data_IF_939177276933
#
_entry.id   IF_939177276933
#
_cell.length_a   1.000
_cell.length_b   1.000
_cell.length_c   1.000
_cell.angle_alpha   90.00
_cell.angle_beta   90.00
_cell.angle_gamma   90.00
#
_symmetry.space_group_name_H-M   'P 1'
#
loop_
_entity.id
_entity.type
_entity.pdbx_description
1 polymer ?
#
# COMPACT_ATOMS: atom_id res chain seq x y z
N UNK A 1 -24.31 8.70 -15.87
CA UNK A 1 -22.58 8.81 -15.37
C UNK A 1 -22.79 9.81 -17.37
N UNK A 2 -21.44 10.55 -17.34
CA UNK A 2 -21.52 11.63 -18.78
C UNK A 2 -21.45 10.41 -19.82
N UNK A 3 -21.93 11.36 -20.85
CA UNK A 3 -21.68 10.75 -22.30
C UNK A 3 -20.63 10.33 -22.37
N UNK A 4 -20.05 9.34 -23.26
CA UNK A 4 -18.68 9.37 -23.90
C UNK A 4 -17.76 8.86 -22.82
N UNK A 5 -18.26 8.30 -21.74
CA UNK A 5 -17.42 7.93 -20.18
C UNK A 5 -17.56 6.38 -19.84
N UNK A 6 -16.66 5.72 -19.93
CA UNK A 6 -17.03 3.99 -19.39
C UNK A 6 -17.52 4.16 -18.17
N UNK A 7 -18.12 3.41 -17.54
CA UNK A 7 -19.29 3.00 -16.50
C UNK A 7 -18.26 2.06 -15.48
N UNK A 8 -17.53 1.06 -16.44
CA UNK A 8 -16.59 0.54 -15.59
C UNK A 8 -15.42 0.20 -15.33
N UNK A 9 -14.75 1.52 -16.32
CA UNK A 9 -13.27 1.79 -16.44
C UNK A 9 -12.87 3.18 -16.05
N UNK A 10 -14.08 4.22 -16.14
CA UNK A 10 -13.59 5.95 -15.99
C UNK A 10 -12.98 5.96 -17.72
N UNK A 11 -13.04 5.55 -18.53
CA UNK A 11 -11.81 5.83 -19.40
C UNK A 11 -12.89 6.73 -20.37
N UNK A 12 -12.12 7.45 -21.06
CA UNK A 12 -12.75 8.44 -21.81
C UNK A 12 -12.88 7.26 -23.24
N UNK A 13 -14.06 7.06 -23.73
CA UNK A 13 -14.46 6.67 -25.07
C UNK A 13 -14.62 7.49 -26.46
N UNK A 14 -13.25 7.88 -27.13
CA UNK A 14 -13.28 9.23 -27.97
C UNK A 14 -13.43 10.25 -27.54
N UNK A 15 -14.42 11.03 -27.19
CA UNK A 15 -14.48 12.05 -26.05
C UNK A 15 -15.97 12.32 -25.31
N UNK A 16 -15.78 13.01 -24.25
CA UNK A 16 -16.88 12.49 -22.93
C UNK A 16 -16.85 14.00 -22.44
N UNK A 17 -18.65 14.29 -22.32
CA UNK A 17 -18.90 15.46 -21.64
C UNK A 17 -18.33 15.65 -20.28
N UNK A 18 -17.99 16.97 -20.11
CA UNK A 18 -17.88 17.41 -18.96
C UNK A 18 -19.12 17.89 -17.88
N UNK A 19 -19.36 17.14 -17.11
CA UNK A 19 -20.15 17.58 -16.15
C UNK A 19 -19.77 18.53 -14.87
N UNK A 20 -20.71 19.19 -14.64
CA UNK A 20 -20.19 19.88 -13.26
C UNK A 20 -20.85 19.05 -12.28
N UNK A 21 -22.23 18.36 -12.07
CA UNK A 21 -22.70 17.31 -11.16
C UNK A 21 -23.37 16.33 -11.98
N UNK A 22 -23.22 15.17 -11.67
CA UNK A 22 -23.72 14.23 -11.90
C UNK A 22 -24.42 13.21 -10.88
N UNK A 23 -25.53 12.93 -11.44
CA UNK A 23 -26.72 12.04 -10.36
C UNK A 23 -26.31 10.38 -11.25
N UNK A 24 -26.51 9.32 -10.32
CA UNK A 24 -26.06 8.28 -10.77
C UNK A 24 -27.37 7.27 -9.49
N UNK A 25 -27.67 6.13 -10.15
CA UNK A 25 -29.01 5.62 -9.35
C UNK A 25 -28.17 4.28 -8.60
N UNK A 26 -28.87 4.26 -7.40
CA UNK A 26 -28.61 3.11 -6.29
C UNK A 26 -27.27 3.01 -6.38
N UNK A 27 -26.27 2.53 -6.93
CA UNK A 27 -25.25 2.69 -6.44
C UNK A 27 -24.22 3.38 -7.47
N UNK A 28 -23.04 3.79 -6.69
CA UNK A 28 -22.01 4.61 -7.87
C UNK A 28 -21.37 3.45 -8.59
N UNK A 29 -21.42 3.98 -9.77
CA UNK A 29 -20.54 3.09 -10.75
C UNK A 29 -19.23 3.66 -10.76
N UNK A 30 -18.82 2.21 -10.78
CA UNK A 30 -16.54 2.29 -10.82
C UNK A 30 -16.27 3.40 -11.52
N UNK A 31 -16.41 3.68 -12.73
CA UNK A 31 -15.94 4.55 -13.85
C UNK A 31 -16.20 5.88 -13.01
N UNK A 32 -16.99 6.19 -12.49
CA UNK A 32 -16.69 7.78 -11.92
C UNK A 32 -15.93 7.78 -10.70
N UNK A 33 -15.36 6.93 -10.38
CA UNK A 33 -14.09 7.10 -9.33
C UNK A 33 -12.75 7.04 -10.01
N UNK A 34 -12.58 5.92 -11.06
CA UNK A 34 -11.33 5.87 -11.53
C UNK A 34 -10.93 6.56 -12.86
N UNK A 35 -9.69 6.43 -13.15
CA UNK A 35 -8.81 7.07 -14.31
C UNK A 35 -8.96 8.68 -14.51
N UNK A 36 -9.96 8.96 -15.56
CA UNK A 36 -10.10 10.08 -16.23
C UNK A 36 -11.64 10.57 -15.32
N UNK A 37 -12.74 9.81 -14.93
CA UNK A 37 -14.12 9.61 -14.33
C UNK A 37 -13.87 10.64 -14.02
N UNK A 38 -13.62 10.83 -12.55
CA UNK A 38 -13.68 12.01 -11.41
C UNK A 38 -13.78 13.56 -12.06
N UNK A 39 -12.50 13.58 -13.05
CA UNK A 39 -12.55 14.39 -13.76
C UNK A 39 -13.97 14.82 -14.61
N UNK A 40 -14.26 13.96 -15.14
CA UNK A 40 -15.54 14.14 -16.26
C UNK A 40 -16.81 14.23 -15.64
N UNK A 41 -16.75 13.56 -14.30
CA UNK A 41 -17.72 13.36 -13.44
C UNK A 41 -18.60 14.58 -12.59
N UNK A 42 -17.72 15.50 -12.08
CA UNK A 42 -18.10 16.68 -11.30
C UNK A 42 -18.39 16.16 -9.72
N UNK A 43 -19.48 16.67 -9.14
CA UNK A 43 -19.44 16.22 -8.41
C UNK A 43 -20.92 15.34 -8.58
N UNK A 44 -20.55 14.09 -7.63
CA UNK A 44 -21.26 12.96 -7.87
C UNK A 44 -22.53 12.82 -6.74
N UNK A 45 -23.78 12.37 -7.15
CA UNK A 45 -24.77 12.32 -6.18
C UNK A 45 -25.53 11.21 -6.63
N UNK A 46 -25.37 9.90 -5.25
CA UNK A 46 -26.32 9.03 -5.75
C UNK A 46 -27.75 8.83 -5.09
N UNK A 47 -28.67 8.66 -6.28
CA UNK A 47 -30.40 8.83 -5.90
C UNK A 47 -30.49 7.41 -5.75
N UNK A 48 -31.40 6.91 -4.58
CA UNK A 48 -32.13 5.69 -4.23
C UNK A 48 -33.48 5.87 -5.31
N UNK A 49 -33.25 4.63 -6.29
CA UNK A 49 -34.71 4.65 -7.00
C UNK A 49 -35.77 3.66 -6.80
N UNK A 50 -35.10 2.78 -5.60
CA UNK A 50 -35.83 2.10 -5.06
C UNK A 50 -35.61 0.32 -5.78
N UNK A 51 -34.41 0.14 -6.00
CA UNK A 51 -33.80 -1.18 -7.10
C UNK A 51 -33.54 -2.13 -5.38
N UNK A 52 -33.56 -3.20 -5.20
CA UNK A 52 -32.85 -3.45 -3.97
C UNK A 52 -31.30 -4.00 -4.71
N UNK A 53 -30.35 -4.06 -3.28
CA UNK A 53 -29.10 -3.96 -3.61
C UNK A 53 -29.04 -5.85 -3.17
N UNK A 54 -29.32 -6.82 -2.87
CA UNK A 54 -29.60 -7.91 -2.47
C UNK A 54 -28.87 -8.50 -3.60
N UNK A 55 -29.28 -8.45 -5.26
CA UNK A 55 -28.08 -9.41 -6.30
C UNK A 55 -26.94 -8.90 -6.08
N UNK A 56 -26.72 -7.64 -5.72
CA UNK A 56 -25.44 -6.65 -6.29
C UNK A 56 -24.29 -7.42 -5.00
N UNK A 57 -24.94 -7.89 -3.78
CA UNK A 57 -24.16 -8.41 -2.51
C UNK A 57 -23.84 -9.62 -3.20
N UNK A 58 -24.33 -10.33 -4.16
CA UNK A 58 -23.86 -11.64 -4.41
C UNK A 58 -22.70 -11.40 -5.44
N UNK A 59 -22.38 -10.38 -6.36
CA UNK A 59 -22.23 -10.36 -7.47
C UNK A 59 -20.80 -10.21 -7.17
N UNK A 60 -19.45 -11.33 -7.89
CA UNK A 60 -18.07 -10.99 -7.82
C UNK A 60 -17.40 -9.84 -8.29
N UNK A 61 -18.69 -8.80 -9.25
CA UNK A 61 -17.67 -7.94 -10.18
C UNK A 61 -18.59 -6.47 -8.88
N UNK A 62 -18.67 -6.77 -8.04
CA UNK A 62 -19.05 -5.68 -7.30
C UNK A 62 -17.58 -5.51 -6.61
N UNK A 63 -17.47 -4.05 -6.61
CA UNK A 63 -16.30 -3.09 -5.75
C UNK A 63 -16.50 -2.41 -4.71
N UNK A 64 -15.96 -3.17 -3.49
CA UNK A 64 -16.49 -2.81 -2.10
C UNK A 64 -15.62 -1.18 -1.47
N UNK A 65 -16.25 -0.51 -1.15
CA UNK A 65 -15.35 0.70 -0.56
C UNK A 65 -16.12 0.52 1.12
N UNK A 66 -15.38 1.27 2.06
CA UNK A 66 -15.86 0.84 3.27
C UNK A 66 -15.69 2.63 3.66
N UNK A 67 -16.90 2.62 4.99
CA UNK A 67 -17.03 4.07 5.32
C UNK A 67 -16.17 4.09 6.49
N UNK A 68 -16.08 5.55 6.97
CA UNK A 68 -14.67 5.42 8.07
C UNK A 68 -15.49 4.62 9.76
N UNK A 69 -16.51 4.55 10.14
CA UNK A 69 -17.11 3.72 11.16
C UNK A 69 -16.65 2.33 11.03
N UNK A 70 -16.87 1.87 9.77
CA UNK A 70 -16.27 0.23 9.19
C UNK A 70 -14.95 0.20 9.35
N UNK A 71 -14.38 1.08 9.14
CA UNK A 71 -12.42 1.41 9.18
C UNK A 71 -11.90 1.13 10.87
N UNK A 72 -12.40 1.94 11.65
CA UNK A 72 -12.36 2.30 13.18
C UNK A 72 -13.00 0.59 13.66
N UNK A 73 -13.52 -0.14 13.70
CA UNK A 73 -13.91 -1.25 13.77
C UNK A 73 -12.99 -2.56 13.17
N UNK A 74 -12.03 -2.14 12.63
CA UNK A 74 -10.75 -2.83 12.12
C UNK A 74 -9.70 -2.69 12.75
N UNK A 75 -9.58 -1.18 13.41
CA UNK A 75 -8.42 -0.96 14.41
C UNK A 75 -8.05 -1.58 15.42
N UNK A 76 -6.62 -2.95 15.34
CA UNK A 76 -6.55 -3.06 16.80
C UNK A 76 -6.49 -2.77 17.91
N UNK A 77 -7.35 -3.55 18.77
CA UNK A 77 -7.34 -3.13 20.34
C UNK A 77 -6.37 -3.01 20.44
N UNK A 78 -5.98 -2.02 22.01
CA UNK A 78 -5.12 -2.04 22.93
C UNK A 78 -5.50 -1.71 23.99
N UNK A 79 -5.62 -3.14 24.96
CA UNK A 79 -5.81 -3.69 26.25
C UNK A 79 -4.73 -2.70 27.02
N UNK A 80 -5.15 -1.95 28.23
CA UNK A 80 -4.08 -0.91 28.99
C UNK A 80 -2.97 -1.61 29.97
N UNK A 81 -3.47 -3.07 30.19
CA UNK A 81 -2.01 -4.09 30.41
C UNK A 81 -1.37 -5.15 29.33
N UNK A 82 -1.08 -4.48 28.01
CA UNK A 82 -0.22 -4.71 26.76
C UNK A 82 0.97 -3.78 27.40
N UNK A 83 1.82 -4.40 26.58
CA UNK A 83 3.53 -4.15 26.34
C UNK A 83 4.12 -4.47 24.61
N UNK A 84 5.40 -3.41 24.60
CA UNK A 84 6.15 -3.44 23.41
C UNK A 84 5.84 -4.79 22.48
N UNK A 85 5.93 -6.06 23.51
CA UNK A 85 6.02 -7.12 22.49
C UNK A 85 4.63 -7.60 22.14
N UNK A 86 3.41 -6.81 22.41
CA UNK A 86 1.61 -7.34 22.34
C UNK A 86 1.48 -6.82 20.83
N UNK A 87 2.28 -5.74 20.87
CA UNK A 87 2.07 -4.95 18.92
C UNK A 87 3.03 -5.04 18.12
N UNK A 88 3.56 -6.50 18.37
CA UNK A 88 4.48 -7.10 17.20
C UNK A 88 6.27 -6.16 17.02
N UNK A 89 7.22 -7.35 16.60
CA UNK A 89 8.70 -6.65 16.10
C UNK A 89 8.32 -6.50 14.15
N UNK A 90 8.55 -5.36 14.24
CA UNK A 90 8.68 -4.76 12.43
C UNK A 90 10.25 -5.32 12.05
N UNK A 91 10.82 -6.26 11.15
CA UNK A 91 12.05 -5.84 10.56
C UNK A 91 11.70 -4.77 9.26
N UNK A 92 12.27 -3.49 8.98
CA UNK A 92 12.53 -3.10 7.95
C UNK A 92 13.73 -3.23 6.96
N UNK A 93 13.84 -4.08 5.97
CA UNK A 93 15.02 -3.72 5.17
C UNK A 93 15.05 -2.51 4.25
N UNK A 94 15.39 -2.09 4.24
CA UNK A 94 15.70 -0.20 3.80
C UNK A 94 16.65 0.55 3.78
N UNK A 95 16.36 1.32 2.90
CA UNK A 95 17.52 2.51 2.50
C UNK A 95 18.99 1.85 1.96
N UNK A 96 19.40 2.67 1.49
CA UNK A 96 20.85 2.25 0.43
C UNK A 96 21.65 3.85 0.81
N UNK A 97 22.96 4.07 -0.04
CA UNK A 97 23.60 5.09 0.15
C UNK A 97 23.11 6.35 -0.53
N UNK A 98 22.55 7.33 0.63
CA UNK A 98 21.85 8.25 0.21
C UNK A 98 20.47 7.93 0.05
N UNK A 99 19.64 7.05 0.64
CA UNK A 99 18.89 7.23 0.81
C UNK A 99 18.61 6.74 2.02
N UNK A 100 18.99 7.09 2.79
CA UNK A 100 18.42 6.91 4.57
C UNK A 100 16.72 7.02 4.94
N UNK A 101 16.41 8.46 4.13
CA UNK A 101 14.97 8.86 4.54
C UNK A 101 13.81 7.94 3.45
N UNK A 102 13.88 6.96 3.32
CA UNK A 102 13.14 5.77 2.85
C UNK A 102 12.88 5.17 3.62
N UNK A 103 14.14 4.83 4.65
CA UNK A 103 14.24 3.77 6.10
C UNK A 103 13.57 4.55 7.14
N UNK A 104 13.79 5.85 6.88
CA UNK A 104 13.17 6.69 8.29
C UNK A 104 11.69 6.38 8.38
N UNK A 105 11.29 6.86 6.71
CA UNK A 105 9.98 7.53 6.75
C UNK A 105 8.92 6.07 7.05
N UNK A 106 9.68 5.27 6.53
CA UNK A 106 8.39 3.88 6.18
C UNK A 106 8.88 3.17 7.90
N UNK A 107 9.87 3.14 8.53
CA UNK A 107 9.77 2.74 10.00
C UNK A 107 9.21 3.92 10.83
N UNK A 108 9.02 5.29 10.83
CA UNK A 108 8.68 6.11 11.87
C UNK A 108 6.99 6.01 11.57
N UNK A 109 6.66 5.56 10.17
CA UNK A 109 5.26 5.76 9.79
C UNK A 109 4.71 4.19 10.40
N UNK A 110 5.51 3.00 10.79
CA UNK A 110 5.58 2.02 11.42
C UNK A 110 4.92 2.25 12.83
N UNK A 111 5.96 2.44 13.28
CA UNK A 111 5.59 3.50 14.92
C UNK A 111 4.25 4.01 14.89
N UNK A 112 3.99 5.17 14.49
CA UNK A 112 2.76 5.94 14.30
C UNK A 112 1.27 4.88 14.29
N UNK A 113 1.78 3.93 13.64
CA UNK A 113 0.31 3.05 13.28
C UNK A 113 0.70 1.40 14.68
N UNK A 114 1.32 1.85 15.62
CA UNK A 114 1.21 1.19 16.51
C UNK A 114 2.48 -0.10 17.21
N UNK A 115 3.25 -0.18 15.66
CA UNK A 115 3.77 -1.37 16.38
C UNK A 115 5.00 -1.01 17.11
N UNK A 116 4.62 -2.01 17.74
CA UNK A 116 5.67 -2.24 19.19
C UNK A 116 7.24 -1.90 19.16
N UNK A 117 8.01 -2.46 18.25
CA UNK A 117 9.22 -2.50 17.51
C UNK A 117 9.61 -2.60 16.57
N UNK A 118 10.43 -1.66 15.90
CA UNK A 118 10.74 -1.70 15.02
C UNK A 118 12.47 -1.42 14.90
N UNK A 119 13.13 -2.78 13.70
CA UNK A 119 14.45 -2.80 13.66
C UNK A 119 14.64 -2.48 11.88
N UNK A 120 15.21 -1.34 12.08
CA UNK A 120 15.97 -1.42 10.75
C UNK A 120 17.10 -1.82 10.15
N UNK A 121 17.09 -2.77 9.05
CA UNK A 121 18.23 -3.48 8.12
C UNK A 121 18.72 -2.79 7.29
N UNK A 122 19.90 -1.74 7.14
CA UNK A 122 20.29 -0.62 6.13
C UNK A 122 21.65 -1.14 6.07
N UNK A 123 22.14 -0.63 4.79
CA UNK A 123 23.81 -0.33 4.79
C UNK A 123 24.61 0.63 6.07
N UNK A 124 25.61 0.59 6.39
CA UNK A 124 26.41 1.02 8.24
C UNK A 124 26.56 2.58 7.38
N UNK A 125 26.55 3.18 6.49
CA UNK A 125 26.40 4.35 5.76
C UNK A 125 24.95 5.12 6.44
N UNK A 126 24.22 4.92 6.87
CA UNK A 126 22.82 4.95 6.99
C UNK A 126 22.56 5.10 8.89
N UNK A 127 23.44 4.43 9.60
CA UNK A 127 23.37 3.75 10.77
C UNK A 127 23.25 5.44 11.90
N UNK A 128 24.18 6.19 11.49
CA UNK A 128 24.21 7.52 12.37
C UNK A 128 23.13 8.28 12.32
N UNK A 129 22.39 8.90 11.01
CA UNK A 129 21.81 9.25 10.55
C UNK A 129 20.21 8.78 10.98
N UNK A 130 19.92 7.06 10.78
CA UNK A 130 18.78 7.16 11.48
C UNK A 130 18.91 6.78 13.15
N UNK A 131 19.84 6.79 13.72
CA UNK A 131 20.11 6.48 14.87
C UNK A 131 19.27 7.95 15.59
N UNK A 132 19.92 9.02 14.86
CA UNK A 132 19.54 10.32 14.87
C UNK A 132 18.05 10.85 14.77
N UNK A 133 17.72 10.44 14.03
CA UNK A 133 16.32 10.93 13.00
C UNK A 133 15.48 9.91 13.98
N UNK A 134 15.57 8.50 14.16
CA UNK A 134 14.19 7.54 14.94
C UNK A 134 15.26 7.05 16.25
N UNK A 135 15.39 7.58 16.98
CA UNK A 135 16.21 6.55 18.75
C UNK A 135 15.47 5.78 19.19
N UNK A 136 13.94 5.49 18.63
CA UNK A 136 13.61 4.82 19.08
C UNK A 136 13.62 2.87 18.27
N UNK A 137 14.11 3.23 17.47
CA UNK A 137 14.25 2.23 16.23
C UNK A 137 15.32 1.64 16.85
N UNK A 138 15.59 0.40 16.57
CA UNK A 138 16.93 -0.77 16.45
C UNK A 138 17.44 -0.34 15.36
N UNK A 139 18.36 -0.34 15.38
CA UNK A 139 19.58 -0.43 14.01
C UNK A 139 20.42 -1.35 13.88
N UNK A 140 20.22 -2.22 12.74
CA UNK A 140 21.28 -2.84 12.60
C UNK A 140 21.81 -2.95 11.21
N UNK A 141 23.33 -2.82 11.11
CA UNK A 141 23.71 -1.91 9.99
C UNK A 141 24.45 -3.29 9.54
N UNK A 142 24.71 -3.34 8.31
CA UNK A 142 25.91 -4.11 6.94
C UNK A 142 26.26 -3.60 6.65
N UNK A 143 27.67 -4.07 6.34
CA UNK A 143 28.81 -3.63 5.30
C UNK A 143 28.81 -4.05 3.97
N UNK A 144 28.59 -5.41 4.16
CA UNK A 144 28.23 -6.42 2.97
C UNK A 144 27.23 -7.74 3.39
N UNK A 145 26.58 -8.17 2.45
CA UNK A 145 25.57 -9.09 2.82
C UNK A 145 26.08 -10.57 3.46
N UNK A 146 25.20 -10.48 4.89
CA UNK A 146 25.58 -11.95 5.41
C UNK A 146 24.47 -12.28 5.52
N UNK A 147 24.48 -13.83 4.96
CA UNK A 147 23.10 -14.62 4.52
C UNK A 147 22.30 -15.22 6.41
N UNK A 148 23.41 -15.17 7.58
CA UNK A 148 22.98 -16.00 8.64
C UNK A 148 22.31 -14.68 9.65
N UNK A 149 22.81 -13.61 8.89
CA UNK A 149 22.26 -12.22 10.01
C UNK A 149 21.39 -12.38 9.32
N UNK A 150 21.41 -11.83 8.11
CA UNK A 150 19.40 -11.97 7.95
C UNK A 150 18.47 -13.24 8.02
N UNK A 151 19.11 -14.50 8.52
CA UNK A 151 18.21 -15.37 8.76
C UNK A 151 17.55 -15.37 9.96
N UNK A 152 18.65 -14.74 11.02
CA UNK A 152 18.85 -14.48 12.50
C UNK A 152 17.61 -13.28 12.43
N UNK A 153 17.82 -12.27 11.62
CA UNK A 153 16.50 -10.97 11.87
C UNK A 153 14.78 -11.48 11.68
N UNK A 154 15.15 -12.46 10.50
CA UNK A 154 13.66 -13.09 10.03
C UNK A 154 13.01 -13.42 11.51
N UNK A 155 13.90 -14.47 11.92
CA UNK A 155 13.50 -15.29 13.18
C UNK A 155 13.41 -14.24 14.02
N UNK A 156 13.61 -13.28 14.45
CA UNK A 156 13.08 -12.37 15.21
C UNK A 156 11.85 -11.80 15.11
N UNK A 157 11.82 -10.98 13.64
CA UNK A 157 10.70 -10.55 13.47
C UNK A 157 8.80 -11.31 12.99
N UNK A 158 7.97 -10.72 13.01
CA UNK A 158 6.40 -10.90 13.50
C UNK A 158 5.58 -10.77 12.49
N UNK A 159 6.91 -9.06 11.77
CA UNK A 159 6.41 -9.27 9.98
C UNK A 159 7.94 -8.16 9.59
N UNK A 160 8.08 -8.38 8.14
CA UNK A 160 8.97 -8.04 7.26
C UNK A 160 8.57 -6.92 6.60
N UNK A 161 9.38 -5.86 6.33
CA UNK A 161 8.81 -5.00 5.13
C UNK A 161 10.14 -4.50 4.31
N UNK A 162 10.12 -5.20 3.40
CA UNK A 162 11.66 -4.85 2.46
C UNK A 162 11.16 -4.03 1.00
N UNK A 163 12.39 -2.98 0.52
CA UNK A 163 11.94 -2.33 -0.65
C UNK A 163 12.53 -1.07 -0.60
N UNK A 164 11.96 -0.28 0.30
CA UNK A 164 11.95 0.98 0.40
C UNK A 164 13.63 1.62 0.47
N UNK A 165 13.62 1.96 -0.90
CA UNK A 165 15.07 3.00 -1.39
C UNK A 165 16.42 1.97 -1.42
N UNK A 166 16.06 0.54 -0.79
CA UNK A 166 17.21 -0.52 -1.21
C UNK A 166 18.43 -0.04 -2.19
N UNK A 167 17.80 0.23 -3.49
CA UNK A 167 18.62 0.32 -4.97
C UNK A 167 17.90 -1.37 -5.28
N UNK A 168 19.25 -1.78 -6.68
CA UNK A 168 19.20 -2.44 -7.31
C UNK A 168 20.49 -3.00 -7.28
N UNK A 169 21.31 -3.15 -6.36
CA UNK A 169 22.56 -3.82 -6.66
C UNK A 169 22.38 -5.41 -6.17
N UNK A 170 23.22 -5.66 -6.56
CA UNK A 170 23.82 -7.16 -6.01
C UNK A 170 23.17 -7.94 -4.54
N UNK A 171 23.48 -6.84 -3.65
CA UNK A 171 23.22 -7.02 -2.45
C UNK A 171 22.01 -7.33 -2.24
N UNK A 172 21.17 -6.26 -2.64
CA UNK A 172 19.97 -5.87 -2.56
C UNK A 172 18.86 -6.96 -3.45
N UNK A 173 19.65 -7.53 -4.35
CA UNK A 173 18.70 -9.09 -4.91
C UNK A 173 19.09 -10.05 -3.91
N UNK A 174 20.10 -10.14 -3.44
CA UNK A 174 20.60 -11.28 -2.50
C UNK A 174 19.67 -11.47 -1.46
N UNK A 175 19.71 -10.00 -0.89
CA UNK A 175 18.85 -9.79 0.42
C UNK A 175 16.88 -9.99 0.00
N UNK A 176 16.95 -9.89 -0.90
CA UNK A 176 14.93 -10.16 -1.26
C UNK A 176 14.74 -11.32 -1.58
N UNK A 177 15.98 -12.31 -2.37
CA UNK A 177 16.07 -13.66 -2.58
C UNK A 177 15.89 -14.23 -1.28
N UNK A 178 16.80 -13.71 -0.09
CA UNK A 178 16.79 -14.16 1.03
C UNK A 178 15.71 -14.38 1.95
N UNK A 179 14.81 -13.17 1.98
CA UNK A 179 13.54 -12.71 2.17
C UNK A 179 12.72 -13.73 2.08
N UNK A 180 12.39 -13.10 0.66
CA UNK A 180 11.40 -14.47 0.05
C UNK A 180 11.27 -16.13 0.04
N UNK A 181 12.73 -16.98 0.06
CA UNK A 181 13.14 -18.09 0.52
C UNK A 181 12.58 -18.83 2.21
N UNK A 182 12.72 -17.33 2.89
CA UNK A 182 12.99 -17.89 4.09
C UNK A 182 12.15 -17.28 5.25
N UNK A 183 11.37 -16.21 4.68
CA UNK A 183 10.47 -15.65 5.34
C UNK A 183 9.18 -16.58 5.74
N UNK A 184 8.71 -16.72 7.14
CA UNK A 184 7.32 -17.28 7.63
C UNK A 184 6.38 -16.59 7.88
N UNK A 185 6.85 -15.10 7.95
CA UNK A 185 5.52 -14.58 8.73
C UNK A 185 5.04 -13.26 7.51
N UNK A 186 4.31 -12.67 7.68
CA UNK A 186 3.75 -11.72 6.61
C UNK A 186 5.05 -11.05 6.21
N UNK A 187 4.70 -10.58 5.01
CA UNK A 187 5.93 -9.66 4.43
C UNK A 187 5.70 -8.38 3.47
N UNK A 188 5.59 -7.16 3.29
CA UNK A 188 5.25 -6.42 2.61
C UNK A 188 6.69 -5.91 1.39
N UNK A 189 6.50 -6.34 0.47
CA UNK A 189 7.14 -5.79 -0.86
C UNK A 189 7.13 -4.53 -1.35
N UNK A 190 7.84 -3.63 -1.56
CA UNK A 190 7.44 -2.02 -2.32
C UNK A 190 8.36 -1.80 -3.21
N UNK A 191 8.26 -0.80 -3.95
CA UNK A 191 9.54 -0.10 -4.20
C UNK A 191 10.39 -0.61 -5.25
N UNK A 192 11.44 -0.78 -4.70
CA UNK A 192 12.87 -1.51 -5.82
C UNK A 192 12.88 -3.27 -4.91
N UNK A 193 12.16 -3.40 -4.08
CA UNK A 193 11.74 -4.86 -3.99
C UNK A 193 11.49 -5.14 -5.02
N UNK A 194 9.70 -4.49 -5.08
CA UNK A 194 8.94 -5.14 -6.65
C UNK A 194 9.36 -5.04 -7.71
N UNK A 195 10.36 -3.90 -7.95
CA UNK A 195 11.57 -3.73 -9.36
C UNK A 195 12.84 -5.31 -9.45
N UNK A 196 13.57 -5.27 -8.43
CA UNK A 196 13.93 -6.43 -8.13
C UNK A 196 13.42 -7.60 -8.80
N UNK A 197 11.75 -7.90 -7.98
CA UNK A 197 11.37 -9.09 -8.20
C UNK A 197 10.64 -9.41 -9.81
N UNK A 198 10.57 -8.12 -10.36
CA UNK A 198 10.02 -8.17 -11.89
C UNK A 198 11.57 -8.72 -12.19
N UNK A 199 12.78 -8.31 -12.24
CA UNK A 199 14.16 -8.49 -12.94
C UNK A 199 13.72 -10.14 -12.89
N UNK A 200 13.55 -10.87 -11.64
CA UNK A 200 13.78 -12.01 -11.39
C UNK A 200 12.75 -13.02 -10.96
N UNK A 201 11.50 -13.19 -12.53
CA UNK A 201 10.23 -13.74 -11.95
C UNK A 201 10.22 -15.03 -11.31
N UNK A 202 11.85 -16.14 -11.32
CA UNK A 202 11.83 -17.15 -10.50
C UNK A 202 11.17 -17.13 -9.14
N UNK A 203 11.59 -15.89 -8.31
CA UNK A 203 10.68 -15.39 -7.04
C UNK A 203 9.77 -15.88 -6.69
N UNK A 204 8.77 -15.21 -7.83
CA UNK A 204 7.41 -15.09 -7.80
C UNK A 204 6.67 -16.15 -7.77
N UNK A 205 7.50 -17.47 -8.38
CA UNK A 205 7.09 -18.76 -8.31
C UNK A 205 7.01 -19.44 -6.75
N UNK A 206 7.86 -18.77 -5.76
CA UNK A 206 8.12 -18.80 -4.50
C UNK A 206 7.56 -18.34 -3.58
N UNK A 207 6.00 -17.81 -3.80
CA UNK A 207 5.48 -16.98 -2.95
C UNK A 207 4.02 -17.65 -2.46
N UNK A 208 4.02 -18.54 -3.08
CA UNK A 208 2.48 -19.40 -3.05
C UNK A 208 2.56 -19.89 -1.37
N UNK A 209 1.48 -19.91 -1.22
CA UNK A 209 0.98 -20.04 0.45
C UNK A 209 1.72 -19.38 1.82
N UNK A 210 2.16 -18.19 1.32
CA UNK A 210 3.07 -17.04 2.11
C UNK A 210 1.92 -16.00 2.15
N UNK A 211 2.45 -15.21 3.08
CA UNK A 211 1.24 -14.06 3.17
C UNK A 211 1.98 -12.91 3.17
N UNK A 212 1.98 -12.60 1.56
CA UNK A 212 3.02 -10.96 0.64
C UNK A 212 1.26 -10.56 0.55
N UNK A 213 2.13 -9.07 0.83
CA UNK A 213 1.52 -7.88 0.39
C UNK A 213 2.38 -6.88 -0.13
N UNK A 214 2.32 -6.55 -1.72
CA UNK A 214 2.56 -5.87 -2.75
C UNK A 214 2.46 -4.52 -2.49
N UNK A 215 2.58 -3.84 -3.17
CA UNK A 215 2.23 -2.46 -3.12
C UNK A 215 3.08 -1.59 -4.36
N UNK A 216 1.80 -2.22 -5.49
CA UNK A 216 3.03 -1.39 -7.01
C UNK A 216 2.03 -0.18 -6.99
N UNK A 217 2.81 0.81 -7.54
CA UNK A 217 2.38 1.66 -8.61
C UNK A 217 1.95 1.11 -9.78
N UNK A 218 1.07 2.26 -10.96
CA UNK A 218 1.24 1.87 -11.84
C UNK A 218 2.09 1.17 -13.15
N UNK A 219 3.37 1.78 -12.51
CA UNK A 219 4.90 1.39 -13.73
C UNK A 219 5.09 0.11 -13.02
N UNK A 220 4.90 0.07 -11.60
CA UNK A 220 5.83 -1.51 -11.32
C UNK A 220 4.96 -2.34 -11.29
N UNK A 221 3.85 -2.61 -11.14
CA UNK A 221 2.47 -3.43 -12.09
C UNK A 221 2.98 -3.71 -13.43
N UNK A 222 2.98 -2.83 -14.35
CA UNK A 222 3.60 -2.73 -15.49
C UNK A 222 4.37 -4.04 -15.81
N UNK A 223 5.45 -3.33 -14.76
CA UNK A 223 7.13 -4.42 -15.12
C UNK A 223 7.12 -5.76 -14.47
N UNK A 224 5.85 -5.97 -13.38
CA UNK A 224 5.44 -7.47 -12.95
C UNK A 224 4.85 -7.98 -13.58
N UNK A 225 3.64 -7.84 -14.38
CA UNK A 225 2.80 -7.90 -15.30
C UNK A 225 3.47 -8.09 -16.87
N UNK A 226 4.28 -7.72 -17.20
CA UNK A 226 4.49 -7.38 -18.78
C UNK A 226 3.66 -6.43 -19.54
N UNK A 227 2.22 -5.95 -18.67
CA UNK A 227 1.37 -5.31 -19.45
C UNK A 227 1.68 -3.71 -19.65
N UNK A 228 1.73 -3.15 -20.84
CA UNK A 228 1.42 -1.97 -20.81
C UNK A 228 0.85 -0.83 -19.87
N UNK A 229 1.65 0.28 -19.45
CA UNK A 229 0.61 1.24 -18.23
C UNK A 229 -0.85 1.48 -19.29
N UNK A 230 -1.20 1.80 -20.27
CA UNK A 230 -2.43 2.40 -20.99
C UNK A 230 -3.44 0.76 -20.92
N UNK A 231 -3.06 -0.32 -21.24
CA UNK A 231 -4.39 -1.36 -21.69
C UNK A 231 -3.93 -1.78 -19.72
N UNK A 232 -3.74 -1.64 -18.98
CA UNK A 232 -3.55 -2.10 -17.00
C UNK A 232 -4.23 -0.58 -16.82
N UNK A 233 -4.70 0.36 -17.22
CA UNK A 233 -5.62 1.64 -17.16
C UNK A 233 -6.94 1.35 -17.82
N UNK A 234 -7.35 0.23 -19.19
CA UNK A 234 -8.14 0.25 -19.46
C UNK A 234 -8.94 -1.42 -18.65
N UNK A 235 -7.78 -2.06 -18.01
CA UNK A 235 -8.58 -3.53 -17.53
C UNK A 235 -8.09 -3.53 -15.92
N UNK A 236 -7.83 -2.20 -15.57
CA UNK A 236 -6.88 -2.46 -13.93
C UNK A 236 -7.55 -3.66 -12.64
N UNK A 237 -8.84 -3.44 -12.80
CA UNK A 237 -9.60 -4.62 -12.26
C UNK A 237 -9.20 -5.81 -12.36
N UNK A 238 -9.19 -6.11 -13.30
CA UNK A 238 -9.35 -7.88 -13.78
C UNK A 238 -7.96 -7.71 -13.64
N UNK A 239 -6.74 -7.32 -14.24
CA UNK A 239 -5.28 -7.58 -13.77
C UNK A 239 -4.93 -7.57 -12.70
N UNK A 240 -5.51 -6.72 -11.55
CA UNK A 240 -5.45 -6.63 -10.58
C UNK A 240 -6.09 -8.15 -9.80
N UNK A 241 -6.80 -8.78 -9.69
CA UNK A 241 -7.20 -9.49 -9.67
C UNK A 241 -6.43 -10.89 -10.29
N UNK A 242 -6.67 -11.16 -11.82
CA UNK A 242 -5.64 -12.10 -11.67
C UNK A 242 -4.26 -12.36 -11.36
N UNK A 243 -3.79 -10.88 -11.08
CA UNK A 243 -2.38 -11.15 -10.08
C UNK A 243 -2.50 -11.57 -8.59
N UNK A 244 -3.51 -10.89 -8.23
CA UNK A 244 -3.60 -11.20 -6.69
C UNK A 244 -3.48 -12.63 -6.54
N UNK A 245 -4.59 -13.30 -7.29
CA UNK A 245 -4.78 -14.68 -6.93
C UNK A 245 -4.06 -15.39 -7.59
N UNK A 246 -3.37 -15.28 -8.98
CA UNK A 246 -2.04 -15.90 -9.59
C UNK A 246 -0.94 -16.09 -8.77
N UNK A 247 -0.95 -15.54 -8.23
CA UNK A 247 0.20 -15.37 -7.16
C UNK A 247 0.23 -15.28 -5.55
N UNK A 248 -1.29 -15.35 -4.65
CA UNK A 248 -1.37 -15.75 -4.22
C UNK A 248 -1.24 -14.90 -3.00
N UNK A 249 -1.33 -13.12 -3.25
CA UNK A 249 -1.18 -12.00 -3.11
C UNK A 249 -1.63 -11.19 -2.30
N UNK A 250 -1.83 -10.27 -1.34
CA UNK A 250 -2.41 -8.86 -1.27
C UNK A 250 -2.02 -8.11 -1.98
N UNK A 251 -1.97 -7.24 -2.96
CA UNK A 251 -1.63 -6.27 -3.50
C UNK A 251 -2.24 -5.08 -3.70
N UNK A 252 -1.89 -4.00 -3.40
CA UNK A 252 -2.37 -2.80 -3.21
C UNK A 252 -1.64 -1.82 -4.51
N UNK A 253 -2.64 -1.73 -5.46
CA UNK A 253 -2.11 -0.95 -7.18
C UNK A 253 -2.59 0.11 -6.91
N UNK A 254 -1.28 1.11 -6.19
CA UNK A 254 -1.29 2.37 -6.26
C UNK A 254 -1.90 3.41 -7.48
N UNK A 255 -2.56 4.23 -7.12
CA UNK A 255 -3.34 5.49 -8.54
C UNK A 255 -3.43 6.31 -7.42
N UNK A 256 -3.96 7.37 -8.14
CA UNK A 256 -5.33 8.31 -7.72
C UNK A 256 -6.29 7.74 -6.87
N UNK A 257 -7.08 6.59 -7.27
CA UNK A 257 -7.40 5.89 -6.42
C UNK A 257 -6.84 4.62 -5.94
N UNK A 258 -6.27 4.01 -4.87
CA UNK A 258 -5.95 2.71 -4.92
C UNK A 258 -7.30 1.77 -4.68
N UNK A 259 -6.72 0.58 -5.48
CA UNK A 259 -7.37 -0.91 -5.64
C UNK A 259 -6.68 -2.18 -5.08
N UNK A 260 -7.43 -2.77 -3.86
CA UNK A 260 -6.41 -3.53 -2.88
C UNK A 260 -7.77 -4.99 -3.52
N UNK A 261 -6.78 -6.12 -3.72
CA UNK A 261 -6.77 -7.04 -4.39
C UNK A 261 -5.91 -8.24 -3.01
N UNK A 262 -7.04 -9.34 -2.96
CA UNK A 262 -6.53 -10.72 -2.60
C UNK A 262 -6.66 -12.00 -3.35
N UNK A 263 -6.36 -12.65 -2.70
CA UNK A 263 -6.33 -14.44 -3.23
C UNK A 263 -7.70 -14.57 -3.18
N UNK A 264 -8.34 -14.46 -2.64
CA UNK A 264 -10.21 -14.20 -2.46
C UNK A 264 -10.74 -13.79 -3.27
N UNK A 265 -10.35 -12.83 -4.77
CA UNK A 265 -10.95 -12.19 -5.57
C UNK A 265 -11.60 -11.06 -5.25
N UNK A 266 -11.52 -10.52 -3.75
CA UNK A 266 -12.49 -9.41 -3.64
C UNK A 266 -11.04 -8.05 -3.76
N UNK A 267 -12.20 -7.29 -4.40
CA UNK A 267 -11.96 -6.06 -4.07
C UNK A 267 -11.80 -5.02 -3.42
N UNK A 268 -11.23 -4.09 -3.43
CA UNK A 268 -11.56 -3.04 -2.62
C UNK A 268 -11.24 -1.55 -3.02
N UNK A 269 -11.66 -0.60 -2.56
CA UNK A 269 -11.64 0.46 -3.90
C UNK A 269 -11.56 1.84 -2.40
N UNK A 270 -10.15 2.34 -2.06
CA UNK A 270 -9.86 3.28 -1.12
C UNK A 270 -10.39 4.56 -1.62
N UNK A 271 -11.26 5.34 -1.39
CA UNK A 271 -11.39 6.63 -1.60
C UNK A 271 -10.69 7.75 -0.82
N UNK A 272 -9.70 7.56 0.15
CA UNK A 272 -9.28 8.83 0.61
C UNK A 272 -8.22 9.35 -0.49
N UNK A 273 -7.44 10.01 0.29
CA UNK A 273 -6.00 10.97 -0.42
C UNK A 273 -6.46 11.70 -1.42
N UNK A 274 -5.30 12.62 -1.78
CA UNK A 274 -5.34 13.47 -2.87
C UNK A 274 -4.05 14.20 -3.41
N UNK A 275 -4.67 15.20 -4.51
CA UNK A 275 -2.74 15.08 -5.29
C UNK A 275 -1.90 15.67 -4.33
N UNK A 276 -2.19 16.41 -3.10
CA UNK A 276 -1.07 16.75 -2.29
C UNK A 276 -0.02 15.55 -2.06
N UNK A 277 -0.54 14.39 -2.05
CA UNK A 277 0.46 13.36 -1.97
C UNK A 277 1.35 12.91 -2.53
N UNK A 278 1.46 13.52 -3.91
CA UNK A 278 1.79 13.58 -5.12
C UNK A 278 3.48 14.04 -4.51
N UNK A 279 4.41 13.02 -3.88
CA UNK A 279 5.61 13.40 -3.74
C UNK A 279 6.51 12.62 -3.61
N UNK A 280 7.56 12.74 -3.45
CA UNK A 280 8.44 11.46 -3.16
C UNK A 280 8.69 11.46 -1.01
N UNK A 281 8.74 9.59 -1.51
CA UNK A 281 8.51 9.39 -0.21
C UNK A 281 6.94 8.91 0.84
N UNK A 282 5.89 9.25 -0.01
CA UNK A 282 5.05 8.97 0.41
C UNK A 282 4.27 7.34 -0.05
N UNK A 283 4.97 6.74 -0.93
CA UNK A 283 5.30 5.31 -1.15
C UNK A 283 5.70 4.63 -0.05
N UNK A 284 6.63 5.55 0.99
CA UNK A 284 7.99 4.98 1.80
C UNK A 284 6.66 5.01 3.16
N UNK A 285 5.74 6.04 3.47
CA UNK A 285 4.89 6.16 4.33
C UNK A 285 4.08 4.86 4.30
N UNK A 286 3.17 5.12 3.18
CA UNK A 286 2.15 3.89 3.38
C UNK A 286 2.99 2.67 3.38
N UNK A 287 3.70 2.23 2.62
CA UNK A 287 4.67 0.86 3.05
C UNK A 287 4.83 0.59 4.48
N UNK A 288 5.21 1.82 5.31
CA UNK A 288 5.09 1.63 7.08
C UNK A 288 3.80 1.59 7.23
N UNK A 289 3.11 2.40 7.04
CA UNK A 289 1.70 2.26 7.67
C UNK A 289 0.97 0.78 7.10
N UNK A 290 1.20 -0.01 6.30
CA UNK A 290 0.07 -1.23 5.82
C UNK A 290 1.06 -1.94 7.00
N UNK A 291 2.53 -1.74 7.25
CA UNK A 291 3.22 -2.97 8.05
C UNK A 291 3.25 -2.90 10.09
N UNK A 292 2.65 -1.62 9.88
CA UNK A 292 2.85 -1.12 11.02
C UNK A 292 1.62 -1.78 11.60
N UNK A 293 0.47 -1.57 11.01
CA UNK A 293 -0.78 -2.55 11.18
C UNK A 293 -1.02 -4.13 10.89
N UNK A 294 0.23 -4.62 10.17
CA UNK A 294 0.38 -6.17 9.80
C UNK A 294 0.99 -6.93 10.46
N UNK A 295 2.38 -6.48 11.54
CA UNK A 295 2.62 -6.68 12.66
C UNK A 295 1.45 -7.62 13.68
N UNK A 296 0.43 -6.19 13.83
CA UNK A 296 -0.33 -6.08 15.01
C UNK A 296 -1.43 -7.62 14.31
N UNK A 297 -1.79 -7.29 13.22
CA UNK A 297 -3.10 -8.00 13.12
C UNK A 297 -2.85 -9.57 12.59
N UNK A 298 -1.68 -9.58 11.31
CA UNK A 298 -1.37 -10.68 11.28
C UNK A 298 -2.39 -11.28 9.62
N UNK A 299 -3.31 -10.24 9.27
CA UNK A 299 -4.06 -10.68 8.50
C UNK A 299 -3.82 -9.42 7.17
N UNK A 300 -3.02 -10.24 6.17
CA UNK A 300 -2.31 -8.99 5.40
C UNK A 300 -3.40 -7.98 4.28
N UNK A 301 -4.81 -8.98 4.39
CA UNK A 301 -6.00 -7.82 3.70
C UNK A 301 -6.33 -7.00 4.23
N UNK A 302 -7.01 -6.77 5.87
CA UNK A 302 -7.30 -6.23 6.73
C UNK A 302 -5.82 -5.06 7.04
N UNK A 303 -4.46 -5.49 6.83
CA UNK A 303 -3.88 -4.68 6.82
C UNK A 303 -3.52 -3.54 5.90
N UNK A 304 -3.60 -3.95 4.61
CA UNK A 304 -3.17 -3.32 3.72
C UNK A 304 -4.34 -2.28 3.32
N UNK A 305 -5.60 -3.03 3.59
CA UNK A 305 -7.49 -1.74 3.84
C UNK A 305 -6.97 -0.83 4.46
N UNK A 306 -6.80 -1.09 5.82
CA UNK A 306 -6.72 -0.02 6.58
C UNK A 306 -5.68 0.71 6.79
N UNK A 307 -4.46 0.16 6.37
CA UNK A 307 -3.15 1.28 6.33
C UNK A 307 -3.24 1.92 4.62
N UNK A 308 -4.23 1.97 3.87
CA UNK A 308 -4.52 2.40 2.70
C UNK A 308 -4.89 3.30 3.24
N UNK A 309 -6.26 3.32 3.99
CA UNK A 309 -7.54 4.22 4.18
C UNK A 309 -6.73 5.11 4.93
N UNK A 310 -6.00 4.80 6.47
CA UNK A 310 -5.44 5.89 7.11
C UNK A 310 -4.42 6.40 6.43
N UNK A 311 -3.56 6.23 5.65
CA UNK A 311 -2.58 7.19 4.60
C UNK A 311 -3.44 7.90 4.28
N UNK A 312 -4.37 7.65 3.32
CA UNK A 312 -4.94 8.73 2.45
C UNK A 312 -5.84 9.75 3.18
N UNK A 313 -6.14 9.50 4.70
CA UNK A 313 -6.81 10.27 5.44
C UNK A 313 -6.10 11.57 6.28
N UNK A 314 -4.62 10.33 6.68
CA UNK A 314 -3.82 11.96 7.04
C UNK A 314 -3.26 12.74 6.06
N UNK A 315 -3.71 12.08 4.51
CA UNK A 315 -2.91 13.06 3.42
C UNK A 315 -4.19 14.02 2.76
N UNK A 316 -5.23 13.71 3.28
CA UNK A 316 -6.81 14.60 3.03
C UNK A 316 -6.84 15.59 4.50
N UNK A 317 -6.52 15.28 5.49
CA UNK A 317 -5.91 16.28 7.00
C UNK A 317 -4.75 17.14 6.60
N UNK A 318 -3.96 16.60 6.66
CA UNK A 318 -2.60 17.65 5.57
C UNK A 318 -2.75 18.84 4.78
N UNK A 319 -3.58 17.68 3.56
CA UNK A 319 -4.02 19.01 2.72
C UNK A 319 -4.69 20.02 3.22
N UNK A 320 -5.55 19.39 4.53
CA UNK A 320 -6.60 20.48 4.82
C UNK A 320 -5.92 21.64 5.35
N UNK A 321 -4.92 21.90 6.10
CA UNK A 321 -4.29 22.41 6.97
C UNK A 321 -3.36 22.66 6.33
N UNK A 322 -2.22 22.40 5.73
CA UNK A 322 -1.19 23.01 5.14
C UNK A 322 -1.46 23.45 3.40
N UNK A 323 -2.67 22.99 2.78
CA UNK A 323 -2.81 23.30 1.21
C UNK A 323 -2.14 22.46 0.36
N UNK A 324 -2.16 22.18 -0.48
CA UNK A 324 -2.32 21.57 -1.81
C UNK A 324 -0.70 21.19 -2.01
N UNK A 325 -0.25 22.40 -2.09
CA UNK A 325 1.45 22.63 -2.48
C UNK A 325 2.49 22.39 -1.56
N UNK A 326 2.20 22.20 -0.11
CA UNK A 326 2.71 22.41 1.17
C UNK A 326 3.07 21.26 1.81
N UNK A 327 2.14 19.85 1.39
CA UNK A 327 2.15 18.59 2.31
C UNK A 327 3.37 18.06 1.97
N UNK A 328 4.17 17.44 2.65
CA UNK A 328 5.71 16.46 2.50
C UNK A 328 5.01 14.74 3.17
N UNK A 329 6.29 14.25 3.09
CA UNK A 329 6.08 12.90 3.38
C UNK A 329 6.03 12.75 4.69
N UNK A 330 6.70 13.52 5.69
CA UNK A 330 6.90 13.68 6.87
C UNK A 330 5.45 14.22 7.53
N UNK A 331 4.40 15.43 7.22
CA UNK A 331 3.06 16.11 7.16
C UNK A 331 2.46 14.42 7.12
N UNK A 332 2.63 13.42 6.30
CA UNK A 332 1.71 11.82 6.46
C UNK A 332 1.64 11.84 7.64
N UNK A 333 3.01 11.57 8.18
CA UNK A 333 3.60 10.79 9.47
C UNK A 333 2.68 11.52 10.59
N UNK A 334 2.86 12.53 10.56
CA UNK A 334 2.06 13.56 11.63
C UNK A 334 0.59 13.32 12.00
N UNK A 335 -0.03 13.43 10.50
CA UNK A 335 -1.38 13.28 10.29
C UNK A 335 -2.01 11.97 10.67
N UNK A 336 -1.07 10.88 11.03
CA UNK A 336 -1.48 10.09 10.99
C UNK A 336 -2.47 9.77 12.13
N UNK A 337 -1.70 10.25 13.55
CA UNK A 337 -2.70 10.10 15.18
C UNK A 337 -3.79 10.84 15.23
N UNK A 338 -4.52 11.38 13.09
CA UNK A 338 -5.52 12.58 13.23
C UNK A 338 -6.44 11.54 13.12
N UNK A 339 -5.97 10.35 12.02
CA UNK A 339 -6.91 9.47 10.78
C UNK A 339 -7.52 8.69 11.50
#
# INVERSE_FOLDING_TARGET
>A
IPSGLSASTGCVLGCAFHADDTVTFEVKKIGLELAQGRAYAGRVTVAEIGISHEPLLQDADVIHSFEREEYRRMLPERPEDSNKGSYGRLLVIAGSKGMAGAAYLNAHAAYMTGAGLVRIYTPKDNREILQTLLPEAIITAYDEFNKEEVLKLLKWADGVCIGSGIGRSTTSEKLLRTVIEYVDVPCLIDADGLNLLSDNKDLLDRLADRKFIFTPHMKEMSRLTGIPVEDLREDRIQILKKFADGYQVTCVLKDSRTLIADKANEICLNLTGNSAMAKAGSGDVLAGVIAGFMVQEKDTKKAARLGTYVHGLAGDLAKFEKGVYSVMARDLIEYISKA
#
